data_IF_881758881046
#
_entry.id   IF_881758881046
#
_cell.length_a   1.000
_cell.length_b   1.000
_cell.length_c   1.000
_cell.angle_alpha   90.00
_cell.angle_beta   90.00
_cell.angle_gamma   90.00
#
_symmetry.space_group_name_H-M   'P 1'
#
loop_
_entity.id
_entity.type
_entity.pdbx_description
1 polymer ?
#
# COMPACT_ATOMS: atom_id res chain seq x y z
N UNK A 1 9.94 12.84 -36.88
CA UNK A 1 8.52 13.02 -36.40
C UNK A 1 8.66 12.60 -35.13
N UNK A 2 7.53 12.96 -34.22
CA UNK A 2 7.59 12.82 -32.86
C UNK A 2 7.22 11.34 -32.38
N UNK A 3 7.49 10.50 -31.65
CA UNK A 3 6.86 9.27 -31.65
C UNK A 3 5.82 9.62 -30.57
N UNK A 4 4.66 8.53 -30.58
CA UNK A 4 3.68 8.73 -30.11
C UNK A 4 3.20 7.45 -29.06
N UNK A 5 2.72 7.48 -27.51
CA UNK A 5 3.31 6.56 -26.73
C UNK A 5 1.86 5.53 -26.83
N UNK A 6 1.57 4.31 -27.13
CA UNK A 6 1.28 3.54 -26.91
C UNK A 6 0.61 2.53 -26.00
N UNK A 7 1.49 2.23 -25.02
CA UNK A 7 0.77 1.58 -23.81
C UNK A 7 2.05 1.66 -22.76
N UNK A 8 1.89 2.04 -21.65
CA UNK A 8 2.57 1.89 -20.41
C UNK A 8 1.90 0.32 -19.59
N UNK A 9 3.30 -0.23 -19.02
CA UNK A 9 3.27 -1.39 -18.67
C UNK A 9 4.29 -1.49 -17.12
N UNK A 10 3.18 -1.84 -16.14
CA UNK A 10 3.75 -1.65 -14.75
C UNK A 10 3.82 -3.19 -14.35
N UNK A 11 5.34 -3.58 -14.39
CA UNK A 11 5.58 -5.10 -13.52
C UNK A 11 6.56 -4.91 -12.49
N UNK A 12 6.26 -6.35 -11.54
CA UNK A 12 7.31 -6.89 -10.40
C UNK A 12 6.47 -5.83 -9.33
N UNK A 13 7.67 -5.61 -8.47
CA UNK A 13 7.46 -5.11 -6.61
C UNK A 13 7.36 -6.51 -6.21
N UNK A 14 6.74 -6.40 -4.75
CA UNK A 14 6.61 -7.28 -3.79
C UNK A 14 5.27 -8.19 -3.86
N UNK A 15 4.73 -7.84 -4.56
CA UNK A 15 3.22 -8.90 -5.04
C UNK A 15 3.67 -9.42 -6.67
N UNK A 16 4.70 -9.35 -7.24
CA UNK A 16 4.87 -9.42 -8.95
C UNK A 16 3.61 -8.86 -9.41
N UNK A 17 3.29 -7.85 -9.59
CA UNK A 17 1.98 -6.74 -10.36
C UNK A 17 2.69 -6.78 -11.22
N UNK A 18 1.21 -6.81 -11.86
CA UNK A 18 1.10 -6.64 -13.51
C UNK A 18 0.03 -6.13 -14.59
N UNK A 19 0.33 -4.78 -14.70
CA UNK A 19 -0.66 -3.40 -14.74
C UNK A 19 -0.69 -2.91 -15.96
N UNK A 20 -1.15 -2.72 -16.67
CA UNK A 20 -1.29 -1.62 -17.75
C UNK A 20 -2.09 -0.29 -17.71
N UNK A 21 -1.08 0.57 -17.63
CA UNK A 21 -1.33 1.61 -16.69
C UNK A 21 -2.32 2.35 -18.27
N UNK A 22 -3.41 2.90 -17.44
CA UNK A 22 -3.73 4.18 -18.53
C UNK A 22 -3.28 4.99 -18.42
N UNK A 23 -2.84 7.02 -19.24
CA UNK A 23 -1.95 7.45 -19.70
C UNK A 23 -2.65 8.88 -19.85
N UNK A 24 -1.79 10.01 -19.66
CA UNK A 24 -2.70 11.61 -20.23
C UNK A 24 -1.71 12.03 -21.36
N UNK A 25 -1.53 12.83 -22.20
CA UNK A 25 -0.56 13.58 -22.76
C UNK A 25 -0.72 14.91 -22.08
N UNK A 26 -0.09 15.54 -22.03
CA UNK A 26 0.32 16.53 -21.67
C UNK A 26 0.82 18.04 -22.44
N UNK A 27 0.41 19.13 -22.20
CA UNK A 27 0.44 19.85 -23.70
C UNK A 27 1.76 19.87 -23.79
N UNK A 28 2.88 19.90 -23.30
CA UNK A 28 4.72 19.90 -23.39
C UNK A 28 4.68 18.75 -24.30
N UNK A 29 3.92 17.26 -24.48
CA UNK A 29 4.49 16.10 -24.85
C UNK A 29 4.79 14.99 -23.96
N UNK A 30 4.69 15.38 -22.54
CA UNK A 30 5.18 14.11 -22.15
C UNK A 30 4.02 13.55 -21.62
N UNK A 31 3.78 12.45 -20.91
CA UNK A 31 2.83 11.66 -20.43
C UNK A 31 2.78 11.41 -19.36
N UNK A 32 1.56 11.48 -18.15
CA UNK A 32 1.46 11.36 -17.43
C UNK A 32 1.00 9.98 -16.72
N UNK A 33 1.48 8.84 -16.49
CA UNK A 33 0.18 7.71 -16.32
C UNK A 33 -0.77 7.96 -14.91
N UNK A 34 -1.22 7.00 -15.08
CA UNK A 34 -2.28 7.08 -13.82
C UNK A 34 -1.52 6.25 -12.54
N UNK A 35 -1.76 6.62 -11.41
CA UNK A 35 -0.76 6.37 -10.69
C UNK A 35 -1.94 4.74 -9.61
N UNK A 36 -1.15 4.25 -10.15
CA UNK A 36 -2.08 2.85 -9.36
C UNK A 36 -1.62 2.63 -7.57
N UNK A 37 -2.15 2.19 -6.62
CA UNK A 37 -1.80 1.69 -5.25
C UNK A 37 -0.70 0.97 -5.58
N UNK A 38 0.73 1.52 -5.11
CA UNK A 38 2.21 0.12 -5.02
C UNK A 38 2.38 -0.14 -3.45
N UNK A 39 2.73 -1.54 -3.35
CA UNK A 39 3.02 -1.31 -2.22
C UNK A 39 4.41 -1.11 -2.04
N UNK A 40 5.33 -0.86 -1.10
CA UNK A 40 6.42 0.18 -1.12
C UNK A 40 7.18 -1.92 -0.94
N UNK A 41 8.76 -1.31 -1.66
CA UNK A 41 9.22 -2.27 -1.89
C UNK A 41 10.47 -2.26 -0.33
N UNK A 42 10.35 -3.76 -0.03
CA UNK A 42 10.98 -4.11 0.92
C UNK A 42 11.80 -4.84 1.38
N UNK A 43 12.73 -5.31 0.17
CA UNK A 43 14.06 -5.79 0.00
C UNK A 43 14.28 -4.84 -1.62
N UNK A 44 15.12 -4.24 -1.68
CA UNK A 44 15.62 -3.46 -2.76
C UNK A 44 16.24 -4.15 -4.03
N UNK A 45 16.89 -5.87 -3.11
CA UNK A 45 16.97 -6.62 -4.45
C UNK A 45 16.13 -7.75 -5.28
N UNK A 46 14.75 -7.52 -4.41
CA UNK A 46 13.78 -8.59 -5.37
C UNK A 46 12.62 -7.53 -5.61
N UNK A 47 12.35 -6.72 -5.04
CA UNK A 47 11.05 -5.82 -5.09
C UNK A 47 10.67 -5.00 -5.43
N UNK A 48 11.64 -4.56 -6.53
CA UNK A 48 11.81 -3.41 -7.61
C UNK A 48 10.80 -3.51 -8.93
N UNK A 49 10.50 -2.46 -8.86
CA UNK A 49 8.88 -2.43 -10.34
C UNK A 49 9.26 -1.95 -11.01
N UNK A 50 9.09 -2.61 -12.40
CA UNK A 50 9.85 -1.78 -13.96
C UNK A 50 8.31 -1.47 -14.68
N UNK A 51 8.89 0.10 -14.86
CA UNK A 51 7.92 0.78 -16.06
C UNK A 51 8.30 0.70 -17.12
N UNK A 52 7.59 0.15 -18.22
CA UNK A 52 8.02 -0.14 -19.71
C UNK A 52 7.02 1.00 -20.49
N UNK A 53 7.17 1.59 -21.74
CA UNK A 53 6.79 2.42 -22.33
C UNK A 53 6.74 2.04 -23.64
N UNK A 54 5.94 1.90 -24.57
CA UNK A 54 5.75 1.07 -25.91
C UNK A 54 5.55 2.28 -26.74
N UNK A 55 6.03 2.63 -27.87
CA UNK A 55 6.06 4.02 -28.37
C UNK A 55 5.91 3.17 -29.96
N UNK A 56 5.39 3.88 -30.76
CA UNK A 56 5.13 4.19 -32.55
C UNK A 56 5.33 5.25 -33.24
N UNK A 57 6.18 5.48 -33.84
CA UNK A 57 6.39 6.09 -35.26
C UNK A 57 5.46 6.60 -35.99
N UNK A 58 4.95 7.51 -36.83
CA UNK A 58 4.26 7.65 -37.56
C UNK A 58 4.18 7.12 -38.83
N UNK A 59 5.49 5.91 -38.79
CA UNK A 59 5.91 5.01 -40.01
C UNK A 59 5.25 3.82 -39.24
N UNK A 60 4.22 3.60 -38.00
CA UNK A 60 4.32 2.43 -37.98
C UNK A 60 5.28 1.39 -36.77
N UNK A 61 6.39 1.94 -36.75
CA UNK A 61 7.32 1.16 -36.25
C UNK A 61 7.55 1.35 -34.69
N UNK A 62 7.60 0.68 -34.16
CA UNK A 62 7.26 -0.20 -32.64
C UNK A 62 8.41 0.36 -31.96
N UNK A 63 8.53 1.09 -30.29
CA UNK A 63 9.91 1.00 -29.63
C UNK A 63 9.35 0.36 -28.33
N UNK A 64 10.68 -0.17 -27.04
CA UNK A 64 9.72 -0.27 -26.13
C UNK A 64 11.60 0.75 -25.18
N UNK A 65 11.03 1.21 -23.80
CA UNK A 65 11.94 1.84 -23.02
C UNK A 65 11.30 0.84 -21.59
N UNK A 66 12.38 1.01 -20.99
CA UNK A 66 12.16 0.33 -19.43
C UNK A 66 12.92 0.96 -18.57
N UNK A 67 12.31 1.33 -17.23
CA UNK A 67 13.28 1.54 -16.07
C UNK A 67 12.81 0.57 -15.04
N UNK A 68 13.64 0.79 -13.88
CA UNK A 68 13.75 0.08 -12.94
C UNK A 68 13.80 0.59 -11.55
N UNK A 69 12.92 0.81 -10.46
CA UNK A 69 12.88 1.48 -9.71
C UNK A 69 12.21 0.78 -8.27
N UNK A 70 12.86 1.23 -6.98
CA UNK A 70 12.20 0.90 -5.44
C UNK A 70 11.27 1.87 -5.21
N UNK A 71 9.79 1.63 -4.52
CA UNK A 71 9.07 2.46 -4.61
C UNK A 71 9.24 2.09 -2.67
N UNK A 72 9.09 3.73 -2.76
CA UNK A 72 9.09 3.97 -0.75
C UNK A 72 8.19 5.33 -0.62
N UNK A 73 7.19 5.31 -0.06
CA UNK A 73 6.09 6.15 -0.32
C UNK A 73 6.54 7.19 1.19
N UNK A 74 6.30 8.17 0.88
CA UNK A 74 6.43 9.15 1.84
C UNK A 74 6.47 8.94 3.45
N UNK A 75 5.20 8.23 3.56
CA UNK A 75 4.44 8.22 4.91
C UNK A 75 4.07 6.83 4.90
N UNK A 76 5.42 5.77 5.02
CA UNK A 76 5.15 4.60 5.12
C UNK A 76 5.12 4.05 6.33
N UNK A 77 3.95 3.91 7.00
CA UNK A 77 3.92 2.88 8.09
C UNK A 77 4.22 1.46 8.11
N UNK A 78 5.48 1.49 8.72
CA UNK A 78 5.92 -0.18 8.77
C UNK A 78 5.70 -0.77 9.85
N UNK A 79 4.70 -1.71 9.88
CA UNK A 79 4.46 -2.99 10.46
C UNK A 79 5.97 -3.81 10.92
N UNK A 80 6.51 -4.03 12.34
CA UNK A 80 7.04 -4.62 12.63
C UNK A 80 6.55 -6.35 12.35
N UNK A 81 7.12 -7.34 12.22
CA UNK A 81 5.99 -8.82 11.57
C UNK A 81 5.78 -9.12 12.77
N UNK A 82 4.46 -8.99 12.95
CA UNK A 82 3.45 -9.74 13.74
C UNK A 82 3.25 -11.33 14.16
N UNK A 83 4.14 -11.99 14.75
CA UNK A 83 3.53 -13.28 15.12
C UNK A 83 2.40 -13.58 16.03
N UNK A 84 1.68 -14.26 15.63
CA UNK A 84 0.11 -14.25 16.22
C UNK A 84 -0.40 -15.49 15.82
N UNK A 85 -1.41 -16.02 17.33
CA UNK A 85 -2.30 -16.92 16.88
C UNK A 85 -3.33 -16.73 15.75
N UNK A 86 -3.77 -17.77 15.33
CA UNK A 86 -4.65 -17.61 13.79
C UNK A 86 -6.30 -17.53 14.73
N UNK A 87 -6.56 -16.64 15.29
CA UNK A 87 -7.54 -16.09 16.30
C UNK A 87 -8.68 -15.10 16.14
N UNK A 88 -9.78 -15.18 15.78
CA UNK A 88 -10.77 -13.84 15.01
C UNK A 88 -11.00 -12.99 16.50
N UNK A 89 -10.37 -12.36 17.46
CA UNK A 89 -10.10 -11.47 18.49
C UNK A 89 -9.09 -11.27 18.68
N UNK A 90 -8.80 -10.05 19.25
CA UNK A 90 -7.84 -9.68 19.95
C UNK A 90 -7.84 -10.38 21.40
N UNK A 91 -6.76 -11.19 21.34
CA UNK A 91 -6.07 -11.75 22.36
C UNK A 91 -5.35 -10.86 23.00
N UNK A 92 -5.84 -10.71 24.77
CA UNK A 92 -5.20 -9.82 25.86
C UNK A 92 -4.59 -10.19 26.70
N UNK A 93 -3.41 -9.73 27.32
CA UNK A 93 -2.45 -10.09 28.89
C UNK A 93 -3.61 -9.61 29.96
N UNK A 94 -3.22 -10.11 31.00
CA UNK A 94 -4.22 -9.63 32.37
C UNK A 94 -4.71 -8.30 32.31
N UNK A 95 -3.93 -7.16 32.15
CA UNK A 95 -4.23 -5.98 32.42
C UNK A 95 -5.34 -5.36 30.97
N UNK A 96 -5.59 -6.08 30.21
CA UNK A 96 -6.08 -6.08 28.87
C UNK A 96 -5.72 -5.58 27.95
N UNK A 97 -4.21 -5.55 27.53
CA UNK A 97 -3.09 -5.37 26.62
C UNK A 97 -3.50 -5.65 25.51
N UNK A 98 -3.65 -5.59 24.35
CA UNK A 98 -3.31 -6.40 22.91
C UNK A 98 -2.58 -7.13 22.90
N UNK A 99 -2.02 -8.49 22.56
CA UNK A 99 -0.87 -8.87 22.49
C UNK A 99 -0.27 -8.67 20.60
N UNK A 100 -1.37 -8.64 19.74
CA UNK A 100 -1.13 -8.12 18.42
C UNK A 100 -1.59 -6.99 18.24
N UNK A 101 -0.77 -5.91 17.61
CA UNK A 101 -1.40 -4.56 17.51
C UNK A 101 -0.54 -3.88 16.52
N UNK A 102 -0.93 -3.07 15.88
CA UNK A 102 -0.62 -2.14 14.54
C UNK A 102 -0.39 -1.04 15.39
N UNK A 103 1.23 -0.49 15.17
CA UNK A 103 1.26 0.83 15.75
C UNK A 103 1.64 1.40 14.59
N UNK A 104 1.03 2.47 14.87
CA UNK A 104 1.23 3.99 14.26
C UNK A 104 2.04 5.14 14.33
N UNK A 105 3.12 4.89 13.97
CA UNK A 105 4.49 6.05 13.71
C UNK A 105 4.04 8.07 14.07
N UNK A 106 4.55 8.53 14.43
CA UNK A 106 4.27 10.11 14.30
C UNK A 106 3.40 10.59 12.78
N UNK A 107 2.67 10.88 12.47
CA UNK A 107 2.11 11.44 11.15
C UNK A 107 2.21 12.99 11.65
N UNK A 108 2.36 13.44 9.97
CA UNK A 108 2.71 15.08 10.55
C UNK A 108 1.71 15.52 9.41
N UNK A 109 1.14 16.44 9.69
CA UNK A 109 0.24 17.76 8.58
C UNK A 109 1.38 17.94 7.23
N UNK A 110 0.91 18.68 6.41
CA UNK A 110 1.57 19.53 5.31
C UNK A 110 2.79 20.64 5.85
N UNK A 111 1.75 21.23 6.97
CA UNK A 111 2.35 22.29 8.10
C UNK A 111 3.60 21.78 8.95
N UNK A 112 3.36 20.75 8.93
CA UNK A 112 4.56 20.27 10.07
C UNK A 112 3.77 19.35 11.08
N UNK A 113 2.73 20.28 11.57
CA UNK A 113 2.05 20.19 12.64
C UNK A 113 1.80 18.29 12.88
N UNK A 114 1.66 17.32 13.77
CA UNK A 114 1.29 16.13 14.23
C UNK A 114 -0.19 15.80 14.18
N UNK A 115 -0.29 15.35 13.42
CA UNK A 115 -1.69 14.84 13.18
C UNK A 115 -2.58 14.09 14.61
N UNK A 116 -3.64 14.56 14.56
CA UNK A 116 -4.01 14.51 16.11
C UNK A 116 -5.70 13.62 15.85
N UNK A 117 -6.49 13.61 16.60
CA UNK A 117 -7.95 13.04 17.41
C UNK A 117 -8.18 12.26 15.44
N UNK A 118 -9.49 11.68 15.81
CA UNK A 118 -9.84 10.52 14.07
C UNK A 118 -9.40 11.54 12.92
N UNK A 119 -8.67 10.52 12.30
CA UNK A 119 -7.99 10.10 11.00
C UNK A 119 -8.62 9.10 9.83
N UNK A 120 -9.25 9.28 8.97
CA UNK A 120 -9.53 8.41 7.78
C UNK A 120 -8.11 8.27 6.84
N UNK A 121 -8.33 6.62 7.08
CA UNK A 121 -7.32 5.81 6.38
C UNK A 121 -7.81 5.06 5.51
N UNK A 122 -6.85 4.16 4.47
CA UNK A 122 -7.51 3.14 3.49
C UNK A 122 -6.12 2.11 3.87
N UNK A 123 -6.90 0.81 4.26
CA UNK A 123 -6.03 -0.14 4.55
C UNK A 123 -6.71 -1.01 3.79
N UNK A 124 -5.19 -1.38 2.74
CA UNK A 124 -5.30 -2.40 1.74
C UNK A 124 -4.77 -3.28 1.70
N UNK A 125 -5.26 -5.01 1.62
CA UNK A 125 -4.42 -6.29 2.25
C UNK A 125 -4.04 -6.66 1.09
N UNK A 126 -2.58 -7.30 0.52
CA UNK A 126 -2.16 -7.35 -0.64
C UNK A 126 -2.99 -8.66 -1.30
N UNK A 127 -2.64 -8.62 -2.52
CA UNK A 127 -3.39 -9.62 -2.89
C UNK A 127 -3.02 -11.09 -3.11
N UNK A 128 -1.46 -11.37 -2.82
CA UNK A 128 -1.33 -12.68 -2.30
C UNK A 128 -1.18 -13.05 -0.70
N UNK A 129 -1.76 -12.20 -0.15
CA UNK A 129 -1.81 -12.62 1.59
C UNK A 129 -2.93 -13.86 1.51
N UNK A 130 -2.07 -14.97 2.51
CA UNK A 130 -2.61 -15.88 2.75
C UNK A 130 -4.18 -16.11 3.25
N UNK A 131 -4.55 -14.69 3.63
CA UNK A 131 -5.63 -14.55 4.48
C UNK A 131 -6.08 -13.05 4.55
N UNK A 132 -7.31 -13.15 5.33
CA UNK A 132 -8.00 -11.99 5.44
C UNK A 132 -8.38 -11.37 6.90
N UNK A 133 -7.76 -10.05 7.26
CA UNK A 133 -7.43 -9.46 8.54
C UNK A 133 -8.93 -9.09 8.82
N UNK A 134 -8.71 -8.84 10.03
CA UNK A 134 -9.74 -7.87 10.78
C UNK A 134 -9.20 -6.76 11.50
N UNK A 135 -9.26 -5.48 11.62
CA UNK A 135 -8.90 -4.75 12.08
C UNK A 135 -10.17 -3.24 12.48
N UNK A 136 -10.52 -2.79 13.89
CA UNK A 136 -11.62 -2.18 14.23
C UNK A 136 -13.05 -2.77 13.82
N UNK A 137 -12.80 -3.98 14.04
CA UNK A 137 -14.30 -4.68 13.34
C UNK A 137 -14.60 -4.90 11.86
N UNK A 138 -13.93 -4.04 10.86
CA UNK A 138 -13.46 -4.40 9.37
C UNK A 138 -13.21 -5.13 9.23
N UNK A 139 -13.55 -6.30 8.15
CA UNK A 139 -12.70 -7.39 7.20
C UNK A 139 -12.26 -7.09 6.05
N UNK A 140 -11.21 -7.05 6.08
CA UNK A 140 -10.78 -6.89 4.72
C UNK A 140 -9.80 -7.94 3.91
N UNK A 141 -10.19 -8.49 2.99
CA UNK A 141 -10.09 -9.51 1.80
C UNK A 141 -8.84 -9.39 1.51
N UNK A 142 -7.63 -10.49 0.73
CA UNK A 142 -6.49 -9.91 -0.07
C UNK A 142 -7.29 -9.54 -1.33
N UNK A 143 -6.35 -8.52 -1.74
CA UNK A 143 -6.47 -7.84 -2.87
C UNK A 143 -7.13 -6.45 -3.06
N UNK A 144 -8.16 -6.60 -1.23
CA UNK A 144 -9.25 -5.50 -0.87
C UNK A 144 -8.59 -4.27 -0.60
N UNK A 145 -9.06 -3.02 -0.74
CA UNK A 145 -8.68 -1.50 0.20
C UNK A 145 -10.38 -1.35 0.94
N UNK A 146 -10.47 -1.21 2.24
CA UNK A 146 -11.41 -0.47 2.71
C UNK A 146 -10.70 0.57 3.47
N UNK A 147 -11.34 1.75 3.80
CA UNK A 147 -11.81 3.01 4.46
C UNK A 147 -11.85 2.34 5.74
N UNK A 148 -10.75 3.11 6.69
CA UNK A 148 -11.03 2.57 8.31
C UNK A 148 -10.89 4.07 8.76
N UNK A 149 -11.70 4.04 9.95
CA UNK A 149 -11.22 5.49 10.94
C UNK A 149 -10.39 5.31 12.21
N UNK A 150 -9.25 5.79 12.12
CA UNK A 150 -8.07 5.74 13.35
C UNK A 150 -7.80 6.72 14.34
N UNK A 151 -8.37 6.55 15.23
CA UNK A 151 -7.45 7.80 16.82
C UNK A 151 -6.67 8.12 16.76
N UNK A 152 -5.55 8.62 16.28
CA UNK A 152 -3.99 9.29 17.03
C UNK A 152 -3.93 10.15 18.12
N UNK A 153 -5.15 10.26 18.58
CA UNK A 153 -5.19 10.84 20.01
C UNK A 153 -4.63 12.20 20.16
N UNK A 154 -3.70 12.18 20.94
CA UNK A 154 -2.22 13.56 21.06
C UNK A 154 -1.14 13.30 19.99
N UNK A 155 -1.65 12.50 19.02
CA UNK A 155 -0.24 12.55 17.64
C UNK A 155 1.34 11.73 18.22
N UNK A 156 1.09 10.89 19.33
CA UNK A 156 2.45 10.53 19.43
C UNK A 156 2.84 9.14 18.82
N UNK A 157 1.68 8.28 19.70
CA UNK A 157 1.59 6.31 18.64
C UNK A 157 0.46 6.18 18.76
N UNK A 158 -0.43 5.88 18.09
CA UNK A 158 -2.08 4.91 17.87
C UNK A 158 -1.60 3.53 18.20
N UNK A 159 -2.06 2.59 19.01
CA UNK A 159 -2.20 1.49 19.07
C UNK A 159 -3.96 0.41 18.32
N UNK A 160 -3.62 -0.13 17.69
CA UNK A 160 -5.10 -0.87 17.12
C UNK A 160 -4.82 -2.04 17.10
N UNK A 161 -6.03 -2.89 17.99
CA UNK A 161 -5.55 -4.64 17.59
C UNK A 161 -6.04 -4.75 16.11
N UNK A 162 -5.23 -6.07 15.68
CA UNK A 162 -5.57 -6.30 14.27
C UNK A 162 -5.15 -8.16 14.36
N UNK A 163 -5.90 -8.82 13.94
CA UNK A 163 -6.06 -10.02 13.85
C UNK A 163 -6.47 -10.94 12.55
N UNK A 164 -6.74 -12.22 12.40
CA UNK A 164 -6.99 -12.99 11.46
C UNK A 164 -9.00 -12.98 11.30
N UNK A 165 -9.15 -12.61 10.26
CA UNK A 165 -10.65 -12.81 10.20
C UNK A 165 -11.46 -14.15 10.35
N UNK A 166 -10.53 -15.09 10.25
CA UNK A 166 -11.05 -16.40 10.34
C UNK A 166 -10.16 -17.64 11.06
N UNK A 167 -10.75 -17.85 12.30
CA UNK A 167 -9.79 -19.29 13.09
C UNK A 167 -9.24 -19.97 12.32
N UNK A 168 -7.97 -20.33 12.99
CA UNK A 168 -7.20 -20.99 12.49
C UNK A 168 -6.21 -21.12 10.92
N UNK A 169 -6.32 -19.48 10.40
CA UNK A 169 -5.42 -18.94 9.53
C UNK A 169 -4.36 -18.78 9.88
N UNK A 170 -3.62 -19.90 8.75
CA UNK A 170 -1.71 -19.71 8.72
C UNK A 170 -1.73 -19.00 7.94
N UNK A 171 0.00 -18.55 7.85
CA UNK A 171 0.82 -18.10 7.15
C UNK A 171 0.91 -16.86 7.32
N UNK A 172 1.19 -15.69 5.97
CA UNK A 172 1.34 -14.22 6.16
C UNK A 172 0.17 -13.88 5.46
N UNK A 173 0.12 -12.37 6.01
CA UNK A 173 -1.03 -11.53 5.66
C UNK A 173 -0.06 -10.23 5.81
N UNK A 174 0.22 -9.59 4.06
CA UNK A 174 0.61 -8.37 3.90
C UNK A 174 -0.17 -7.32 3.81
N UNK A 175 -0.39 -5.95 4.41
CA UNK A 175 -1.04 -5.24 4.02
C UNK A 175 -0.16 -3.57 4.49
N UNK A 176 -0.99 -2.66 3.30
CA UNK A 176 -0.85 -1.27 4.01
C UNK A 176 -1.85 -0.23 4.52
N UNK A 177 -1.43 0.73 4.92
CA UNK A 177 -2.54 1.31 5.77
C UNK A 177 -2.01 3.02 5.07
N UNK A 178 -2.78 3.77 4.10
CA UNK A 178 -2.60 5.20 3.93
C UNK A 178 -3.32 6.21 4.40
N UNK A 179 -2.71 7.21 4.80
CA UNK A 179 -3.83 8.28 5.13
C UNK A 179 -3.66 9.19 4.24
N UNK A 180 -4.69 9.81 3.02
CA UNK A 180 -5.07 10.70 1.78
C UNK A 180 -4.29 11.61 2.08
N UNK A 181 -5.44 12.27 3.30
CA UNK A 181 -5.47 13.39 3.63
C UNK A 181 -5.13 13.61 5.55
N UNK A 182 -4.24 13.98 6.17
CA UNK A 182 -4.11 14.19 7.80
C UNK A 182 -4.83 15.50 8.01
N UNK A 183 -5.97 15.43 8.79
CA UNK A 183 -6.75 16.36 9.40
C UNK A 183 -6.12 17.01 10.40
#
# INVERSE_FOLDING_TARGET
TKPTLLRLELRGGPASDSVVLGFNQNVDGSYTPDYPRLFPTLDTSTDKYTLTAYATDAKGNTSQKSIQFAYFPKNLVTLEKLKTLGVVKALKTSDNTPLAVMRTGQLRRNDGSLAQGMQTANITVRSDAEYAINILGTVIHPGETKEIQLDLGTGENSTVPIFPAINGSTGQSNFIIEFPQLN
#
